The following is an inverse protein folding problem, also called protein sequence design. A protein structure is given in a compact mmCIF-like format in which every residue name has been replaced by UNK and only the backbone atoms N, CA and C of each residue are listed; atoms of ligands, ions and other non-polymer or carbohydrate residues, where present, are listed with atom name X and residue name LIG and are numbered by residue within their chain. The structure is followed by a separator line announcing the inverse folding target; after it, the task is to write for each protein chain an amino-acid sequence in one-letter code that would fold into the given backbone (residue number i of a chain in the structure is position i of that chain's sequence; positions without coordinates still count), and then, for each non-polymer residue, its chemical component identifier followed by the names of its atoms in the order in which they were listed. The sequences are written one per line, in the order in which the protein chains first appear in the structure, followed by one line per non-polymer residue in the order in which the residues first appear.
data_IF_239837965203
#
_entry.id   IF_239837965203
#
_cell.length_a   1.000
_cell.length_b   1.000
_cell.length_c   1.000
_cell.angle_alpha   90.00
_cell.angle_beta   90.00
_cell.angle_gamma   90.00
#
_symmetry.space_group_name_H-M   'P 1'
#
loop_
_entity.id
_entity.type
_entity.pdbx_description
1 polymer ?
#
# COMPACT_ATOMS: atom_id res chain seq x y z
N UNK A 1 17.39 13.67 23.95
CA UNK A 1 16.42 13.26 22.89
C UNK A 1 16.14 12.00 23.20
N UNK A 2 15.29 11.27 23.48
CA UNK A 2 14.36 9.89 23.51
C UNK A 2 14.67 9.14 22.21
N UNK A 3 15.27 8.28 22.02
CA UNK A 3 15.39 7.46 20.21
C UNK A 3 14.12 6.60 20.78
N UNK A 4 12.97 6.62 19.98
CA UNK A 4 12.29 4.97 19.92
C UNK A 4 12.45 4.23 19.32
N UNK A 5 13.36 3.04 19.83
CA UNK A 5 13.93 2.20 18.78
C UNK A 5 12.13 1.19 18.65
N UNK A 6 11.90 1.56 16.72
CA UNK A 6 11.24 0.56 16.18
C UNK A 6 11.61 -0.55 15.88
N UNK A 7 11.25 -1.71 15.84
CA UNK A 7 11.55 -2.93 15.30
C UNK A 7 12.07 -2.88 13.28
N UNK A 8 13.10 -3.53 13.28
CA UNK A 8 13.67 -3.64 11.65
C UNK A 8 13.85 -4.93 11.51
N UNK A 9 12.86 -5.79 10.80
CA UNK A 9 13.04 -7.05 10.19
C UNK A 9 13.66 -6.85 8.64
N UNK A 10 14.85 -7.33 8.65
CA UNK A 10 15.66 -7.72 7.22
C UNK A 10 15.54 -8.93 6.84
N UNK A 11 15.01 -9.23 5.92
CA UNK A 11 14.89 -10.20 4.54
C UNK A 11 16.51 -10.33 3.77
N UNK A 12 16.76 -11.44 4.02
CA UNK A 12 17.60 -11.82 2.76
C UNK A 12 17.30 -12.50 1.54
N UNK A 13 17.55 -12.18 0.37
CA UNK A 13 17.35 -12.91 -1.03
C UNK A 13 17.44 -14.15 -0.74
N UNK A 14 18.29 -15.19 -0.29
CA UNK A 14 18.34 -16.42 0.19
C UNK A 14 16.92 -16.97 0.82
N UNK A 15 15.83 -16.03 1.19
CA UNK A 15 14.92 -16.83 2.39
C UNK A 15 13.87 -17.05 1.66
N UNK A 16 12.96 -17.67 1.26
CA UNK A 16 12.02 -18.20 0.37
C UNK A 16 11.03 -17.54 0.52
N UNK A 17 10.71 -16.19 1.09
CA UNK A 17 9.13 -15.59 1.08
C UNK A 17 9.71 -14.47 0.62
N UNK A 18 11.29 -14.10 0.33
CA UNK A 18 11.77 -12.76 0.00
C UNK A 18 10.74 -11.87 -1.51
N UNK A 19 10.84 -13.48 -2.38
CA UNK A 19 10.58 -12.95 -3.72
C UNK A 19 8.59 -12.61 -3.95
N UNK A 20 8.14 -13.08 -3.29
CA UNK A 20 6.68 -12.91 -2.57
C UNK A 20 7.02 -11.47 -1.93
N UNK A 21 7.85 -10.78 -1.01
CA UNK A 21 7.76 -9.64 -0.18
C UNK A 21 8.54 -8.29 -1.18
N UNK A 22 9.27 -8.94 -1.87
CA UNK A 22 9.32 -7.84 -3.05
C UNK A 22 8.42 -7.64 -4.31
N UNK A 23 7.52 -8.71 -4.28
CA UNK A 23 6.49 -8.39 -5.26
C UNK A 23 5.41 -7.38 -4.68
N UNK A 24 5.13 -7.88 -3.51
CA UNK A 24 4.26 -7.02 -2.50
C UNK A 24 4.97 -5.18 -1.97
N UNK A 25 6.30 -5.52 -2.18
CA UNK A 25 6.84 -4.19 -2.11
C UNK A 25 6.95 -3.01 -3.29
N UNK A 26 7.22 -3.77 -4.38
CA UNK A 26 6.78 -3.25 -5.41
C UNK A 26 5.46 -2.65 -6.12
N UNK A 27 4.35 -3.52 -5.42
CA UNK A 27 2.99 -3.00 -6.03
C UNK A 27 2.58 -2.13 -4.79
N UNK A 28 3.33 -2.08 -3.71
CA UNK A 28 3.17 -1.35 -2.51
C UNK A 28 3.56 -0.02 -2.99
N UNK A 29 4.53 -0.05 -3.78
CA UNK A 29 5.36 1.46 -4.30
C UNK A 29 4.52 2.18 -5.09
N UNK A 30 3.99 1.64 -6.20
CA UNK A 30 3.55 1.81 -6.76
C UNK A 30 1.82 2.50 -6.71
N UNK A 31 0.88 1.61 -5.99
CA UNK A 31 -0.29 1.93 -5.07
C UNK A 31 0.08 3.48 -4.57
N UNK A 32 0.77 3.74 -4.05
CA UNK A 32 1.38 4.71 -3.56
C UNK A 32 1.87 5.78 -4.43
N UNK A 33 2.57 5.47 -5.08
CA UNK A 33 3.01 6.50 -6.30
C UNK A 33 1.60 7.38 -7.00
N UNK A 34 0.65 6.35 -7.63
CA UNK A 34 0.20 6.28 -8.34
C UNK A 34 -1.48 7.10 -7.52
N UNK A 35 -1.78 7.20 -5.92
CA UNK A 35 -2.09 7.75 -5.18
C UNK A 35 -1.82 8.95 -4.57
N UNK A 36 -0.64 9.49 -4.63
CA UNK A 36 -0.04 10.64 -4.60
C UNK A 36 -0.06 11.47 -5.71
N UNK A 37 0.21 10.74 -7.11
CA UNK A 37 -0.17 11.46 -7.86
C UNK A 37 -1.47 12.14 -8.27
N UNK A 38 -2.79 11.14 -8.44
CA UNK A 38 -3.76 11.85 -8.17
C UNK A 38 -4.27 12.97 -7.46
N UNK A 39 -3.43 12.76 -6.49
CA UNK A 39 -3.49 14.06 -4.89
C UNK A 39 -3.08 14.87 -5.32
N UNK A 40 -2.14 15.13 -5.71
CA UNK A 40 -1.39 16.79 -6.61
C UNK A 40 -1.93 16.74 -7.54
N UNK A 41 -2.28 16.09 -8.59
CA UNK A 41 -3.01 17.03 -9.98
C UNK A 41 -4.28 17.18 -9.23
N UNK A 42 -4.91 16.57 -8.64
CA UNK A 42 -6.45 16.88 -8.28
C UNK A 42 -6.12 18.28 -7.20
N UNK A 43 -5.18 18.04 -6.36
CA UNK A 43 -5.17 19.92 -5.82
C UNK A 43 -4.65 20.62 -6.72
N UNK A 44 -3.37 20.66 -7.28
CA UNK A 44 -2.76 21.96 -8.37
C UNK A 44 -3.68 22.45 -9.16
N UNK A 45 -4.83 21.66 -9.73
CA UNK A 45 -5.80 21.56 -10.73
C UNK A 45 -6.90 22.90 -9.99
N UNK A 46 -7.73 22.20 -9.34
CA UNK A 46 -8.78 22.40 -8.34
C UNK A 46 -8.78 22.95 -6.70
N UNK A 47 -7.55 23.04 -5.90
CA UNK A 47 -7.62 23.59 -4.74
C UNK A 47 -8.24 22.15 -4.08
N UNK A 48 -8.54 21.12 -4.59
CA UNK A 48 -9.04 20.24 -4.00
C UNK A 48 -8.21 18.37 -3.36
N UNK A 49 -8.70 17.91 -2.22
CA UNK A 49 -8.08 16.67 -2.18
C UNK A 49 -8.96 15.74 -2.25
N UNK A 50 -8.18 14.57 -2.33
CA UNK A 50 -9.24 13.09 -3.13
C UNK A 50 -9.54 12.53 -1.87
N UNK A 51 -10.33 12.70 -1.20
CA UNK A 51 -11.05 11.45 -0.16
C UNK A 51 -10.74 10.03 -0.33
N UNK A 52 -10.47 9.50 1.12
CA UNK A 52 -9.87 8.21 1.36
C UNK A 52 -11.11 7.39 0.24
N UNK A 53 -12.36 7.62 0.30
CA UNK A 53 -13.54 6.45 -0.35
C UNK A 53 -13.46 6.81 -1.99
N UNK A 54 -12.98 7.87 -2.40
CA UNK A 54 -12.93 8.81 -3.76
C UNK A 54 -11.83 8.25 -4.45
N UNK A 55 -10.57 7.45 -3.67
CA UNK A 55 -9.38 6.99 -4.32
C UNK A 55 -9.40 5.61 -4.01
N UNK A 56 -9.86 4.64 -3.26
CA UNK A 56 -10.45 3.42 -3.02
C UNK A 56 -11.53 3.12 -4.43
N UNK A 57 -12.38 3.60 -4.69
CA UNK A 57 -13.22 3.60 -5.92
C UNK A 57 -12.77 3.86 -7.30
N UNK A 58 -11.70 4.94 -7.36
CA UNK A 58 -10.99 4.78 -8.60
C UNK A 58 -9.86 3.90 -8.40
N UNK A 59 -8.84 3.47 -7.30
CA UNK A 59 -8.03 2.48 -7.71
C UNK A 59 -8.84 1.13 -7.89
N UNK A 60 -10.27 1.08 -7.29
CA UNK A 60 -10.73 -0.24 -7.79
C UNK A 60 -11.10 -0.44 -9.54
N UNK A 61 -11.36 0.26 -9.94
CA UNK A 61 -12.11 0.65 -10.93
C UNK A 61 -10.60 0.55 -12.14
N UNK A 62 -9.37 1.32 -11.84
CA UNK A 62 -8.27 0.87 -12.44
C UNK A 62 -7.40 -0.43 -12.35
N UNK A 63 -8.46 -1.89 -11.58
CA UNK A 63 -7.74 -2.82 -12.09
C UNK A 63 -6.24 -3.14 -10.60
N UNK A 64 -5.95 -1.92 -9.62
CA UNK A 64 -5.17 -2.03 -8.62
C UNK A 64 -5.74 -3.05 -7.70
N UNK A 65 -5.94 -3.87 -7.79
CA UNK A 65 -6.86 -4.52 -6.66
C UNK A 65 -6.05 -5.73 -6.19
N UNK A 66 -4.49 -5.74 -5.92
CA UNK A 66 -3.67 -6.63 -5.63
C UNK A 66 -3.60 -6.33 -4.22
N UNK A 67 -3.51 -5.39 -3.89
CA UNK A 67 -4.05 -4.95 -2.08
C UNK A 67 -4.42 -4.89 -0.91
N UNK A 68 -6.00 -4.85 -1.85
CA UNK A 68 -7.05 -4.55 -0.95
C UNK A 68 -7.65 -5.76 -0.47
N UNK A 69 -7.11 -7.23 -1.16
CA UNK A 69 -7.41 -8.41 -1.16
C UNK A 69 -6.86 -8.64 0.02
N UNK A 70 -5.33 -8.86 0.15
CA UNK A 70 -4.67 -9.09 1.07
C UNK A 70 -4.94 -8.95 2.69
N UNK A 71 -5.18 -7.88 2.43
CA UNK A 71 -5.73 -6.89 4.08
C UNK A 71 -6.94 -7.95 4.47
N UNK A 72 -8.05 -8.62 3.37
CA UNK A 72 -9.12 -9.46 3.95
C UNK A 72 -8.47 -10.68 4.17
N UNK A 73 -7.44 -11.39 3.64
CA UNK A 73 -7.22 -12.70 3.78
C UNK A 73 -6.30 -13.14 5.32
N UNK A 74 -5.83 -11.79 5.90
CA UNK A 74 -5.45 -12.21 7.39
C UNK A 74 -5.98 -11.77 8.18
N UNK A 75 -6.92 -11.25 7.84
CA UNK A 75 -7.98 -10.98 9.10
C UNK A 75 -9.07 -12.49 9.48
N UNK A 76 -8.72 -13.25 8.45
CA UNK A 76 -9.05 -14.66 8.39
C UNK A 76 -8.62 -15.50 9.64
N UNK A 77 -7.37 -15.50 9.83
CA UNK A 77 -6.37 -16.39 10.48
C UNK A 77 -6.23 -16.24 11.65
N UNK A 78 -6.89 -15.10 12.91
CA UNK A 78 -6.79 -15.33 13.70
C UNK A 78 -8.14 -15.44 14.43
N UNK A 79 -8.63 -16.18 13.85
CA UNK A 79 -9.71 -16.92 14.51
C UNK A 79 -9.82 -18.76 14.91
N UNK A 80 -8.61 -19.00 15.72
CA UNK A 80 -8.84 -20.44 15.87
C UNK A 80 -7.55 -20.51 17.26
#
# INVERSE_FOLDING_TARGET
MKVNRVEKHIIYPKNSYYPILDEYCFKSKNLYNFANYQIRQKFCKEGKYISYKQMDKLLKQEGMIMITEICQQHNQHNKH
#
